data_IF_873195162075
#
_entry.id   IF_873195162075
#
_cell.length_a   1.000
_cell.length_b   1.000
_cell.length_c   1.000
_cell.angle_alpha   90.00
_cell.angle_beta   90.00
_cell.angle_gamma   90.00
#
_symmetry.space_group_name_H-M   'P 1'
#
loop_
_entity.id
_entity.type
_entity.pdbx_description
1 polymer ?
#
# COMPACT_ATOMS: atom_id res chain seq x y z
N UNK A 1 -17.82 2.46 5.41
CA UNK A 1 -16.38 1.93 4.85
C UNK A 1 -16.70 2.62 3.34
N UNK A 2 -15.41 3.19 3.73
CA UNK A 2 -14.57 4.50 2.66
C UNK A 2 -15.28 4.12 1.53
N UNK A 3 -16.00 4.97 0.43
CA UNK A 3 -15.85 5.09 -1.40
C UNK A 3 -14.25 5.10 -1.70
N UNK A 4 -13.90 3.99 -1.75
CA UNK A 4 -12.57 3.83 -2.24
C UNK A 4 -12.66 3.46 -3.61
N UNK A 5 -12.14 4.21 -4.16
CA UNK A 5 -12.00 4.01 -5.97
C UNK A 5 -10.69 3.18 -5.94
N UNK A 6 -11.01 2.41 -6.88
CA UNK A 6 -9.69 1.32 -7.06
C UNK A 6 -9.23 1.46 -8.33
N UNK A 7 -8.20 1.44 -8.72
CA UNK A 7 -7.37 1.25 -10.07
C UNK A 7 -7.40 -0.46 -10.61
N UNK A 8 -6.53 -0.38 -12.00
CA UNK A 8 -6.59 -2.05 -12.48
C UNK A 8 -5.67 -2.42 -11.33
N UNK A 9 -5.83 -3.86 -11.86
CA UNK A 9 -4.58 -4.33 -11.06
C UNK A 9 -3.23 -4.54 -11.47
N UNK A 10 -2.19 -3.95 -10.20
CA UNK A 10 -0.87 -3.90 -10.62
C UNK A 10 -0.38 -5.68 -10.31
N UNK A 11 0.16 -6.39 -11.39
CA UNK A 11 0.45 -8.23 -11.05
C UNK A 11 2.08 -8.14 -11.51
N UNK A 12 2.65 -8.18 -10.21
CA UNK A 12 4.24 -8.93 -10.54
C UNK A 12 4.14 -10.24 -10.68
N UNK A 13 5.62 -10.29 -11.03
CA UNK A 13 5.96 -12.17 -11.51
C UNK A 13 5.35 -12.94 -10.32
N UNK A 14 5.21 -14.10 -10.77
CA UNK A 14 4.31 -15.22 -9.35
C UNK A 14 2.66 -14.86 -8.92
N UNK A 15 2.48 -14.54 -9.19
CA UNK A 15 0.69 -14.73 -8.77
C UNK A 15 0.27 -13.22 -8.18
N UNK A 16 1.40 -12.40 -7.52
CA UNK A 16 1.05 -11.35 -6.66
C UNK A 16 -0.11 -10.20 -7.43
N UNK A 17 -1.07 -9.87 -7.29
CA UNK A 17 -1.26 -9.17 -7.96
C UNK A 17 -2.15 -8.07 -6.88
N UNK A 18 -1.73 -6.84 -7.23
CA UNK A 18 -2.66 -5.34 -5.88
C UNK A 18 -2.89 -4.46 -6.62
N UNK A 19 -4.17 -3.81 -5.76
CA UNK A 19 -4.44 -2.67 -6.40
C UNK A 19 -4.63 -1.46 -5.36
N UNK A 20 -4.11 -0.39 -6.23
CA UNK A 20 -4.16 0.96 -5.68
C UNK A 20 -5.72 1.75 -5.50
N UNK A 21 -5.70 1.96 -4.48
CA UNK A 21 -7.05 2.84 -4.19
C UNK A 21 -7.11 4.32 -3.48
N UNK A 22 -7.65 4.90 -3.77
CA UNK A 22 -8.13 6.43 -3.02
C UNK A 22 -9.55 6.76 -2.68
N UNK A 23 -9.55 7.24 -1.67
CA UNK A 23 -10.96 7.78 -1.02
C UNK A 23 -11.16 9.03 -1.26
N UNK A 24 -12.41 9.46 -0.84
CA UNK A 24 -12.46 10.82 -1.04
C UNK A 24 -11.77 12.15 -0.30
N UNK A 25 -11.37 11.79 0.56
CA UNK A 25 -10.30 12.55 1.36
C UNK A 25 -8.97 12.56 1.07
N UNK A 26 -8.59 11.80 -0.52
CA UNK A 26 -7.34 11.64 -1.04
C UNK A 26 -6.50 10.15 -0.45
N UNK A 27 -6.84 10.02 0.30
CA UNK A 27 -6.14 8.59 1.39
C UNK A 27 -5.40 7.69 0.35
N UNK A 28 -4.44 7.03 -0.01
CA UNK A 28 -3.99 5.77 -0.41
C UNK A 28 -4.20 4.45 0.09
N UNK A 29 -4.77 3.63 -0.75
CA UNK A 29 -4.94 2.45 0.03
C UNK A 29 -4.12 1.09 -1.18
N UNK A 30 -3.55 0.07 -0.47
CA UNK A 30 -3.58 -0.69 -1.38
C UNK A 30 -3.70 -2.11 -0.89
N UNK A 31 -4.36 -3.00 -1.91
CA UNK A 31 -5.06 -4.28 -1.18
C UNK A 31 -4.89 -5.52 -1.71
N UNK A 32 -4.63 -6.57 -1.81
CA UNK A 32 -5.34 -7.88 -2.83
C UNK A 32 -6.06 -7.39 -4.03
N UNK A 33 -5.82 -8.17 -4.97
CA UNK A 33 -6.60 -7.73 -6.14
C UNK A 33 -8.49 -9.24 -5.66
N UNK A 34 -9.45 -8.88 -5.48
CA UNK A 34 -10.03 -9.62 -4.89
C UNK A 34 -10.43 -9.55 -3.57
N UNK A 35 -9.82 -8.88 -2.66
CA UNK A 35 -9.73 -8.68 -1.35
C UNK A 35 -10.08 -7.18 -0.99
N UNK A 36 -10.97 -6.03 -1.70
CA UNK A 36 -10.41 -4.82 -1.31
C UNK A 36 -11.12 -4.02 -0.10
N UNK A 37 -12.23 -5.66 0.39
CA UNK A 37 -12.90 -5.03 1.47
C UNK A 37 -11.96 -5.15 2.86
N UNK A 38 -10.78 -5.54 2.67
CA UNK A 38 -9.52 -5.95 3.32
C UNK A 38 -8.13 -5.23 2.71
N UNK A 39 -8.35 -3.60 2.98
CA UNK A 39 -7.21 -3.18 2.57
C UNK A 39 -6.11 -3.02 3.43
N UNK A 40 -4.74 -2.94 2.62
CA UNK A 40 -3.47 -3.13 3.80
C UNK A 40 -3.40 -2.16 4.57
N UNK A 41 -4.21 -1.97 5.65
CA UNK A 41 -4.09 -0.90 6.77
C UNK A 41 -2.53 -0.92 7.23
N UNK A 42 -2.06 -0.34 6.45
CA UNK A 42 -0.56 0.03 7.54
C UNK A 42 -0.80 1.02 8.53
N UNK A 43 -0.18 0.54 10.01
CA UNK A 43 -0.59 1.12 10.99
C UNK A 43 0.42 2.24 11.04
N UNK A 44 -0.12 3.67 11.44
CA UNK A 44 0.98 4.89 11.36
C UNK A 44 2.31 4.29 12.25
N UNK A 45 2.05 3.26 13.50
CA UNK A 45 3.37 3.06 13.77
C UNK A 45 4.46 2.06 12.69
N UNK A 46 4.05 1.62 12.05
CA UNK A 46 4.63 0.86 10.99
C UNK A 46 5.33 1.56 9.50
N UNK A 47 4.20 2.10 9.54
CA UNK A 47 4.36 3.57 8.66
C UNK A 47 5.66 4.55 8.76
N UNK A 48 5.74 5.53 10.15
CA UNK A 48 7.07 5.78 10.95
C UNK A 48 7.81 5.05 11.16
N UNK A 49 7.80 3.55 11.44
CA UNK A 49 8.96 2.92 11.22
C UNK A 49 9.71 2.76 10.25
N UNK A 50 9.27 2.61 9.14
CA UNK A 50 9.65 2.35 7.96
C UNK A 50 10.18 3.97 7.35
N UNK A 51 9.48 4.99 7.28
CA UNK A 51 10.38 6.34 7.42
C UNK A 51 11.65 6.65 8.47
N UNK A 52 11.46 5.99 9.24
CA UNK A 52 12.21 5.96 10.36
C UNK A 52 13.60 5.68 9.85
N UNK A 53 13.36 3.87 9.68
CA UNK A 53 14.37 3.67 8.78
C UNK A 53 15.07 3.60 7.46
N UNK A 54 14.36 4.03 6.53
CA UNK A 54 14.72 5.21 5.59
C UNK A 54 15.57 5.91 5.55
N UNK A 55 15.28 6.92 6.58
CA UNK A 55 16.28 8.20 7.01
C UNK A 55 17.41 7.45 7.61
N UNK A 56 17.38 6.36 8.35
CA UNK A 56 18.26 6.12 8.29
C UNK A 56 19.82 5.10 7.58
N UNK A 57 19.52 4.75 6.67
CA UNK A 57 20.11 4.26 5.15
C UNK A 57 19.99 3.28 5.05
N UNK A 58 18.66 2.58 5.65
CA UNK A 58 18.44 1.20 5.91
C UNK A 58 18.27 0.52 4.38
N UNK A 59 17.73 1.30 3.97
CA UNK A 59 17.08 1.30 2.54
C UNK A 59 17.86 1.80 1.20
N UNK A 60 19.18 1.97 1.48
CA UNK A 60 20.26 2.63 0.67
C UNK A 60 21.01 1.22 0.06
N UNK A 61 20.31 -0.05 0.04
CA UNK A 61 20.43 -1.11 -0.88
C UNK A 61 19.68 -1.65 -1.46
N UNK A 62 18.59 -1.03 -1.90
CA UNK A 62 17.29 -1.25 -2.34
C UNK A 62 17.21 -0.12 -3.68
N UNK A 63 18.13 0.55 -3.77
CA UNK A 63 18.31 1.22 -5.25
C UNK A 63 19.60 1.30 -5.87
#
# INVERSE_FOLDING_TARGET
>A
MSDITWEAPFCGEGNNCFRLGTDVDGNGYIAVNGQEERPLVDSLDALRTLITSIKAGQADHLL
#
